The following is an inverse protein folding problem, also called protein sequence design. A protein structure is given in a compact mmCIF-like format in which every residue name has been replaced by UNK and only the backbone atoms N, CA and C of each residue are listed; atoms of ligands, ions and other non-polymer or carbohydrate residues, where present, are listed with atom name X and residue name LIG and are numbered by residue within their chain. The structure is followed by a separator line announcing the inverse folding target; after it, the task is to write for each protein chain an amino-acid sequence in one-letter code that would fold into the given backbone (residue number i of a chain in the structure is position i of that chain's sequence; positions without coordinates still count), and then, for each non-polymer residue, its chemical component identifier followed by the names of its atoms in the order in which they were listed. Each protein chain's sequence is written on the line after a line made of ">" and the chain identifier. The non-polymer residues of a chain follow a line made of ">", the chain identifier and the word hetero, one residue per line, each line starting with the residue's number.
data_IF_161866755278
#
_entry.id   IF_161866755278
#
_cell.length_a   1.000
_cell.length_b   1.000
_cell.length_c   1.000
_cell.angle_alpha   90.00
_cell.angle_beta   90.00
_cell.angle_gamma   90.00
#
_symmetry.space_group_name_H-M   'P 1'
#
loop_
_entity.id
_entity.type
_entity.pdbx_description
1 polymer ?
#
# COMPACT_ATOMS: atom_id res chain seq x y z
N UNK A 1 -4.05 -16.60 -1.06
CA UNK A 1 -5.48 -17.03 -1.32
C UNK A 1 -6.56 -16.70 0.05
N UNK A 2 -6.63 -15.74 0.57
CA UNK A 2 -7.95 -15.94 2.26
C UNK A 2 -9.33 -15.59 1.62
N UNK A 3 -10.02 -16.02 2.20
CA UNK A 3 -11.81 -15.73 2.08
C UNK A 3 -11.96 -14.76 1.66
N UNK A 4 -11.48 -13.78 2.10
CA UNK A 4 -11.67 -12.33 1.46
C UNK A 4 -11.48 -12.35 0.21
N UNK A 5 -10.22 -12.48 -0.18
CA UNK A 5 -9.57 -12.77 -1.39
C UNK A 5 -10.79 -13.90 -2.73
N UNK A 6 -11.19 -14.54 -2.09
CA UNK A 6 -12.21 -15.35 -2.63
C UNK A 6 -13.47 -14.86 -2.96
N UNK A 7 -14.19 -14.54 -2.26
CA UNK A 7 -15.31 -13.87 -2.04
C UNK A 7 -15.42 -12.68 -2.85
N UNK A 8 -14.18 -11.69 -3.16
CA UNK A 8 -14.14 -11.01 -4.21
C UNK A 8 -13.73 -11.84 -5.80
N UNK A 9 -13.46 -12.73 -5.97
CA UNK A 9 -13.20 -13.29 -7.14
C UNK A 9 -14.78 -13.41 -7.65
N UNK A 10 -15.83 -14.22 -6.33
CA UNK A 10 -16.95 -14.85 -6.10
C UNK A 10 -17.62 -13.56 -6.97
N UNK A 11 -17.63 -12.19 -6.28
CA UNK A 11 -18.52 -11.69 -6.50
C UNK A 11 -18.60 -10.61 -8.06
N UNK A 12 -17.15 -10.57 -8.41
CA UNK A 12 -16.96 -10.19 -9.76
C UNK A 12 -17.50 -11.34 -10.83
N UNK A 13 -17.00 -12.43 -10.59
CA UNK A 13 -18.02 -13.62 -11.64
C UNK A 13 -19.56 -13.32 -11.66
N UNK A 14 -20.25 -13.17 -10.35
CA UNK A 14 -21.68 -12.73 -10.36
C UNK A 14 -22.25 -11.40 -10.67
N UNK A 15 -21.32 -10.66 -10.60
CA UNK A 15 -21.67 -9.27 -11.26
C UNK A 15 -21.45 -9.25 -12.59
N UNK A 16 -20.51 -9.96 -13.06
CA UNK A 16 -20.70 -10.29 -14.53
C UNK A 16 -21.47 -10.76 -14.89
N UNK A 17 -21.75 -12.19 -14.77
CA UNK A 17 -23.32 -12.85 -14.61
C UNK A 17 -24.12 -12.14 -14.68
N UNK A 18 -24.76 -10.80 -13.93
CA UNK A 18 -25.44 -10.26 -13.77
C UNK A 18 -25.92 -9.19 -14.74
N UNK A 19 -24.66 -9.04 -15.12
CA UNK A 19 -24.69 -7.70 -16.40
C UNK A 19 -24.82 -8.45 -17.64
N UNK A 20 -24.49 -10.00 -17.86
CA UNK A 20 -24.53 -10.69 -19.10
C UNK A 20 -26.25 -10.95 -19.14
N UNK A 21 -27.44 -11.30 -18.04
CA UNK A 21 -28.13 -11.60 -17.84
C UNK A 21 -29.02 -10.31 -18.18
N UNK A 22 -28.87 -9.45 -18.11
CA UNK A 22 -29.16 -7.91 -18.37
C UNK A 22 -29.34 -7.53 -19.86
N UNK A 23 -28.20 -7.90 -20.63
CA UNK A 23 -27.80 -8.39 -21.83
C UNK A 23 -28.68 -9.07 -22.22
N UNK A 24 -29.17 -10.06 -22.13
CA UNK A 24 -29.51 -11.32 -22.95
C UNK A 24 -31.28 -10.62 -22.70
N UNK A 25 -31.64 -10.33 -21.57
CA UNK A 25 -33.10 -9.59 -21.34
C UNK A 25 -33.17 -8.37 -22.48
N UNK A 26 -32.15 -7.62 -22.78
CA UNK A 26 -32.58 -6.52 -23.99
C UNK A 26 -32.23 -6.94 -25.26
N UNK A 27 -31.59 -7.63 -25.40
CA UNK A 27 -31.18 -8.31 -26.74
C UNK A 27 -32.00 -9.66 -27.41
N UNK A 28 -33.10 -10.42 -26.11
CA UNK A 28 -34.28 -11.21 -26.90
C UNK A 28 -35.59 -10.46 -27.51
N UNK A 29 -36.08 -11.29 -28.24
CA UNK A 29 -37.26 -10.65 -29.29
C UNK A 29 -38.61 -11.03 -28.27
N UNK A 30 -37.69 -12.41 -27.69
CA UNK A 30 -39.17 -13.12 -26.53
C UNK A 30 -39.33 -12.77 -25.34
N UNK A 31 -40.67 -12.07 -25.40
CA UNK A 31 -41.04 -11.48 -23.88
C UNK A 31 -41.35 -12.21 -22.65
N UNK A 32 -41.15 -13.35 -22.75
CA UNK A 32 -41.33 -14.31 -21.62
C UNK A 32 -39.82 -14.32 -21.46
N UNK A 33 -38.77 -14.74 -22.31
CA UNK A 33 -37.19 -14.84 -22.09
C UNK A 33 -36.81 -13.42 -21.77
N UNK A 34 -37.52 -11.97 -22.08
CA UNK A 34 -37.09 -10.83 -21.41
C UNK A 34 -37.06 -10.85 -20.38
N UNK A 35 -38.32 -11.54 -19.04
CA UNK A 35 -39.02 -11.29 -17.44
C UNK A 35 -38.25 -12.00 -17.15
N UNK A 36 -38.04 -13.58 -17.58
CA UNK A 36 -37.14 -14.27 -17.17
C UNK A 36 -35.62 -13.65 -16.96
N UNK A 37 -34.93 -13.68 -17.73
CA UNK A 37 -34.01 -12.90 -17.88
C UNK A 37 -33.53 -11.69 -16.93
N UNK A 38 -34.27 -10.92 -17.21
CA UNK A 38 -35.01 -9.55 -15.77
C UNK A 38 -34.93 -9.94 -14.71
N UNK A 39 -35.71 -11.07 -14.07
CA UNK A 39 -36.15 -11.41 -12.89
C UNK A 39 -34.35 -12.85 -12.22
N UNK A 40 -33.67 -13.15 -13.16
CA UNK A 40 -32.75 -13.56 -12.50
C UNK A 40 -31.23 -12.79 -12.72
N UNK A 41 -31.37 -11.40 -12.89
CA UNK A 41 -30.71 -10.38 -13.44
C UNK A 41 -30.70 -9.83 -11.87
N UNK A 42 -31.91 -9.83 -11.44
CA UNK A 42 -32.68 -9.39 -9.97
C UNK A 42 -32.23 -10.11 -8.62
N UNK A 43 -32.53 -11.50 -9.34
CA UNK A 43 -32.10 -12.52 -8.41
C UNK A 43 -30.09 -12.63 -8.12
N UNK A 44 -29.25 -12.88 -9.08
CA UNK A 44 -28.31 -12.51 -8.69
C UNK A 44 -27.61 -10.96 -8.45
N UNK A 45 -28.15 -9.97 -7.95
CA UNK A 45 -28.27 -8.65 -8.23
C UNK A 45 -28.41 -8.82 -5.95
N UNK A 46 -29.27 -9.59 -5.66
CA UNK A 46 -29.51 -9.92 -4.42
C UNK A 46 -28.54 -11.07 -3.83
N UNK A 47 -28.10 -11.88 -4.31
CA UNK A 47 -26.83 -12.52 -3.89
C UNK A 47 -25.61 -11.65 -3.42
N UNK A 48 -25.22 -11.08 -4.92
CA UNK A 48 -24.38 -9.93 -4.86
C UNK A 48 -24.36 -9.28 -3.71
N UNK A 49 -25.34 -8.51 -2.85
CA UNK A 49 -25.30 -7.83 -2.43
C UNK A 49 -25.25 -8.67 -1.04
N UNK A 50 -25.63 -9.26 -0.70
CA UNK A 50 -25.79 -10.60 0.54
C UNK A 50 -24.28 -11.00 0.74
N UNK A 51 -23.54 -11.20 -0.42
CA UNK A 51 -22.31 -11.16 -0.54
C UNK A 51 -21.31 -10.39 0.09
N UNK A 52 -21.70 -9.22 -0.66
CA UNK A 52 -20.92 -8.01 0.03
C UNK A 52 -20.71 -7.72 1.09
N UNK A 53 -21.81 -7.68 1.96
CA UNK A 53 -21.81 -7.77 3.21
C UNK A 53 -21.12 -8.34 4.03
N UNK A 54 -21.03 -9.73 3.59
CA UNK A 54 -20.33 -10.80 4.28
C UNK A 54 -18.70 -10.37 3.97
N UNK A 55 -18.34 -9.79 2.92
CA UNK A 55 -16.72 -9.66 2.46
C UNK A 55 -16.47 -8.23 3.41
N UNK A 56 -17.48 -7.40 3.36
CA UNK A 56 -16.88 -6.06 4.18
C UNK A 56 -16.98 -6.67 5.66
N UNK A 57 -17.54 -7.54 6.40
CA UNK A 57 -17.47 -8.36 7.47
C UNK A 57 -15.97 -8.60 7.66
N UNK A 58 -15.24 -9.30 7.07
CA UNK A 58 -14.36 -10.08 6.95
C UNK A 58 -13.10 -9.38 6.89
N UNK A 59 -13.58 -8.74 5.78
CA UNK A 59 -12.09 -8.45 5.90
C UNK A 59 -11.87 -7.35 6.85
N UNK A 60 -12.86 -6.82 7.49
CA UNK A 60 -12.79 -5.89 9.60
C UNK A 60 -11.85 -7.21 10.36
N UNK A 61 -11.89 -8.43 9.79
CA UNK A 61 -11.32 -9.36 11.03
C UNK A 61 -10.39 -10.09 10.41
N UNK A 62 -10.04 -10.09 8.80
CA UNK A 62 -8.78 -10.63 8.72
C UNK A 62 -7.88 -9.31 9.15
N UNK A 63 -6.61 -10.18 9.40
CA UNK A 63 -5.52 -9.54 10.12
C UNK A 63 -4.34 -8.93 9.40
N UNK A 64 -4.58 -9.14 7.46
CA UNK A 64 -4.02 -9.10 6.51
C UNK A 64 -4.83 -7.98 5.86
N UNK A 65 -5.82 -6.99 6.45
CA UNK A 65 -6.30 -6.10 6.02
C UNK A 65 -6.30 -5.23 6.60
N UNK A 66 -6.20 -5.41 8.45
CA UNK A 66 -5.54 -4.34 9.27
C UNK A 66 -4.15 -4.06 9.35
N UNK A 67 -3.39 -4.85 8.73
CA UNK A 67 -2.07 -4.20 8.47
C UNK A 67 -1.80 -3.18 7.23
N UNK A 68 -3.32 -3.35 6.17
CA UNK A 68 -3.15 -2.12 5.20
C UNK A 68 -4.02 -1.02 5.38
N UNK A 69 -4.14 -0.85 6.42
CA UNK A 69 -4.35 0.55 7.26
C UNK A 69 -2.54 1.13 7.94
N UNK A 70 -1.95 1.49 7.17
CA UNK A 70 -1.17 2.53 7.57
C UNK A 70 -1.26 3.69 8.40
N UNK A 71 -1.20 3.46 9.77
CA UNK A 71 -1.68 4.50 10.73
C UNK A 71 -0.96 4.24 11.85
N UNK A 72 0.35 4.18 11.76
CA UNK A 72 1.84 5.09 12.45
C UNK A 72 2.62 4.67 11.87
N UNK A 73 3.59 5.78 12.15
CA UNK A 73 4.93 6.08 11.42
C UNK A 73 6.11 4.71 11.73
N UNK A 74 6.29 4.99 11.12
CA UNK A 74 7.76 4.38 10.91
C UNK A 74 8.34 4.58 12.56
N UNK A 75 8.53 4.45 13.21
CA UNK A 75 10.04 4.56 14.40
C UNK A 75 11.32 4.21 13.42
N UNK A 76 12.06 4.79 12.78
CA UNK A 76 13.08 4.20 12.54
C UNK A 76 13.67 3.81 13.53
N UNK A 77 14.28 2.35 13.30
CA UNK A 77 16.08 2.34 14.69
C UNK A 77 16.70 3.03 14.40
N UNK A 78 17.47 3.66 15.68
CA UNK A 78 18.07 4.44 15.76
C UNK A 78 19.46 4.03 15.87
N UNK A 79 20.01 3.07 14.46
CA UNK A 79 21.27 2.70 14.45
C UNK A 79 22.05 2.97 13.37
N UNK A 80 22.62 4.26 12.87
CA UNK A 80 24.11 4.24 13.33
C UNK A 80 24.57 5.72 13.95
N UNK A 81 25.45 5.90 14.35
CA UNK A 81 25.91 7.05 14.99
C UNK A 81 26.88 7.38 16.05
N UNK A 82 28.12 5.96 16.13
CA UNK A 82 28.60 5.61 17.63
C UNK A 82 29.77 6.66 16.61
N UNK A 83 30.46 6.76 15.21
CA UNK A 83 31.77 7.09 15.18
C UNK A 83 32.24 8.48 14.48
N UNK A 84 31.16 9.61 15.20
CA UNK A 84 31.46 10.97 15.42
C UNK A 84 32.22 11.45 16.39
N UNK A 85 31.65 10.24 17.65
CA UNK A 85 31.97 11.26 18.56
C UNK A 85 33.05 10.07 19.35
N UNK A 86 33.88 9.48 18.23
CA UNK A 86 35.14 9.25 18.77
C UNK A 86 36.36 9.74 17.92
N UNK A 87 36.12 10.11 16.96
CA UNK A 87 36.93 11.51 16.51
C UNK A 87 36.84 12.15 17.02
N UNK A 88 35.86 13.16 17.73
CA UNK A 88 35.61 14.11 18.35
C UNK A 88 36.60 14.09 19.57
N UNK A 89 36.58 12.82 20.22
CA UNK A 89 37.53 12.41 21.06
C UNK A 89 38.87 12.56 21.28
N UNK A 90 39.28 12.31 19.83
CA UNK A 90 40.65 11.61 19.46
C UNK A 90 41.53 12.93 18.95
N UNK A 91 40.55 14.02 18.51
CA UNK A 91 41.06 15.36 18.22
C UNK A 91 41.41 16.09 19.80
N UNK A 92 40.80 16.10 20.44
CA UNK A 92 41.04 16.62 22.01
C UNK A 92 41.82 16.12 22.62
N UNK A 93 42.05 14.92 22.39
CA UNK A 93 43.72 14.52 22.91
C UNK A 93 44.70 14.77 22.47
N UNK A 94 45.04 15.67 21.40
CA UNK A 94 46.45 15.99 20.36
C UNK A 94 46.28 17.14 21.38
N UNK A 95 47.54 17.07 21.66
CA UNK A 95 48.57 18.15 21.95
C UNK A 95 48.91 19.36 20.90
N UNK A 96 47.72 20.78 21.42
CA UNK A 96 47.92 21.68 20.30
C UNK A 96 49.73 22.06 20.33
N UNK A 97 50.18 21.59 19.39
CA UNK A 97 51.33 21.97 18.41
C UNK A 97 51.45 23.29 18.17
N UNK A 98 52.42 24.58 18.43
CA UNK A 98 51.54 25.79 18.08
C UNK A 98 52.32 26.22 16.90
N UNK A 99 51.57 25.98 15.91
CA UNK A 99 51.77 27.12 15.11
C UNK A 99 52.62 28.44 15.16
N UNK A 100 53.53 28.33 14.88
CA UNK A 100 54.59 29.49 14.49
C UNK A 100 53.85 30.37 13.22
N UNK A 101 54.19 31.34 13.02
CA UNK A 101 53.49 31.96 12.07
C UNK A 101 55.08 32.09 10.96
N UNK A 102 55.16 31.49 9.80
CA UNK A 102 56.39 31.37 8.80
C UNK A 102 56.28 32.92 8.42
N UNK A 103 57.34 33.73 9.05
CA UNK A 103 57.78 35.05 8.47
C UNK A 103 57.95 34.77 6.82
N UNK A 104 57.48 35.76 6.14
CA UNK A 104 57.87 35.96 5.14
C UNK A 104 58.97 36.54 4.48
N UNK A 105 59.68 35.82 3.84
CA UNK A 105 60.94 35.90 2.82
C UNK A 105 60.85 35.68 1.79
N UNK A 106 60.48 36.81 0.33
CA UNK A 106 60.11 37.20 -0.57
C UNK A 106 61.69 37.31 -1.14
N UNK A 107 62.35 37.00 -2.33
CA UNK A 107 63.39 36.72 -2.89
C UNK A 107 63.25 38.32 -3.75
N UNK A 108 63.79 39.10 -4.02
CA UNK A 108 64.57 40.06 -4.52
C UNK A 108 65.01 39.93 -5.94
N UNK A 109 64.27 40.35 -7.02
CA UNK A 109 64.58 39.99 -8.56
C UNK A 109 66.10 41.23 -8.69
N UNK A 110 67.15 40.69 -9.28
CA UNK A 110 67.81 41.33 -10.18
C UNK A 110 68.28 40.58 -11.41
#
# INVERSE_FOLDING_TARGET
>A
MTIGTKMHQTLASLEGAAANLMTFALDTQDQAAKQMFASLNKQVEGICHVLRDRVNYIEQHEPQYRVMQPGMPQQQPQYWQPQQQQQQQYFRMQPQQQMQPQQQQFPRIW
#
